data_IF_921861124494
#
_entry.id   IF_921861124494
#
_cell.length_a   1.000
_cell.length_b   1.000
_cell.length_c   1.000
_cell.angle_alpha   90.00
_cell.angle_beta   90.00
_cell.angle_gamma   90.00
#
_symmetry.space_group_name_H-M   'P 1'
#
loop_
_entity.id
_entity.type
_entity.pdbx_description
1 polymer ?
#
# COMPACT_ATOMS: atom_id res chain seq x y z
N UNK A 1 -27.42 -64.26 25.83
CA UNK A 1 -27.72 -63.51 26.34
C UNK A 1 -26.39 -62.38 25.54
N UNK A 2 -27.18 -61.47 24.97
CA UNK A 2 -26.34 -60.48 24.65
C UNK A 2 -25.84 -59.69 24.97
N UNK A 3 -24.87 -59.47 24.59
CA UNK A 3 -23.87 -58.29 25.00
C UNK A 3 -22.94 -58.06 23.49
N UNK A 4 -24.10 -56.42 22.52
CA UNK A 4 -23.29 -55.85 21.92
C UNK A 4 -24.48 -54.50 21.49
N UNK A 5 -23.68 -53.81 22.46
CA UNK A 5 -24.25 -52.52 21.85
C UNK A 5 -22.80 -51.51 21.87
N UNK A 6 -22.20 -51.72 22.99
CA UNK A 6 -21.27 -50.46 23.12
C UNK A 6 -20.06 -50.07 22.33
N UNK A 7 -19.71 -50.77 21.77
CA UNK A 7 -18.50 -50.45 20.77
C UNK A 7 -19.02 -50.03 19.55
N UNK A 8 -20.14 -49.81 18.92
CA UNK A 8 -20.44 -49.29 18.06
C UNK A 8 -20.64 -47.83 17.69
N UNK A 9 -21.22 -47.42 19.40
CA UNK A 9 -21.21 -46.14 19.66
C UNK A 9 -20.65 -45.15 19.48
N UNK A 10 -18.93 -45.61 19.88
CA UNK A 10 -18.07 -44.62 20.03
C UNK A 10 -17.25 -44.64 19.63
N UNK A 11 -17.15 -45.83 18.12
CA UNK A 11 -16.94 -45.34 16.86
C UNK A 11 -17.86 -44.15 15.81
N UNK A 12 -18.86 -44.43 16.02
CA UNK A 12 -19.50 -43.23 15.39
C UNK A 12 -19.05 -42.24 16.31
N UNK A 13 -19.00 -42.08 17.30
CA UNK A 13 -19.08 -40.80 18.09
C UNK A 13 -17.72 -40.27 17.74
N UNK A 14 -16.23 -41.04 17.58
CA UNK A 14 -15.56 -40.75 17.27
C UNK A 14 -14.84 -40.19 15.89
N UNK A 15 -15.71 -40.84 14.70
CA UNK A 15 -15.65 -40.81 13.43
C UNK A 15 -16.43 -39.32 13.25
N UNK A 16 -17.38 -38.94 14.11
CA UNK A 16 -18.13 -37.67 13.60
C UNK A 16 -17.12 -36.37 14.62
N UNK A 17 -16.83 -36.77 15.47
CA UNK A 17 -15.10 -35.80 16.13
C UNK A 17 -14.38 -35.41 14.71
N UNK A 18 -13.47 -36.62 14.27
CA UNK A 18 -12.94 -36.73 13.31
C UNK A 18 -13.23 -35.62 12.32
N UNK A 19 -14.61 -35.58 11.55
CA UNK A 19 -14.82 -34.87 10.63
C UNK A 19 -15.19 -33.82 11.09
N UNK A 20 -15.86 -33.07 12.09
CA UNK A 20 -16.31 -32.10 12.75
C UNK A 20 -14.53 -31.07 12.63
N UNK A 21 -13.75 -31.78 13.10
CA UNK A 21 -12.11 -31.53 13.35
C UNK A 21 -11.78 -30.83 11.91
N UNK A 22 -11.88 -31.89 10.52
CA UNK A 22 -11.41 -31.68 9.50
C UNK A 22 -12.08 -30.25 8.71
N UNK A 23 -13.52 -30.36 9.42
CA UNK A 23 -14.08 -29.61 8.80
C UNK A 23 -13.77 -27.84 9.04
N UNK A 24 -13.99 -27.80 10.33
CA UNK A 24 -13.31 -26.53 11.27
C UNK A 24 -11.89 -26.29 10.69
N UNK A 25 -11.27 -26.89 10.65
CA UNK A 25 -9.68 -26.93 9.67
C UNK A 25 -9.97 -26.58 8.37
N UNK A 26 -10.86 -27.03 7.58
CA UNK A 26 -10.47 -26.64 5.89
C UNK A 26 -11.51 -25.23 6.61
N UNK A 27 -12.75 -24.65 6.98
CA UNK A 27 -13.15 -23.86 7.11
C UNK A 27 -11.94 -22.51 7.36
N UNK A 28 -11.02 -22.82 8.57
CA UNK A 28 -9.78 -21.78 8.78
C UNK A 28 -9.44 -21.71 8.02
N UNK A 29 -8.74 -22.36 6.78
CA UNK A 29 -7.62 -22.36 6.30
C UNK A 29 -8.44 -21.79 4.56
N UNK A 30 -9.88 -21.71 4.48
CA UNK A 30 -10.92 -21.06 3.28
C UNK A 30 -10.64 -19.47 3.91
N UNK A 31 -10.94 -19.09 5.04
CA UNK A 31 -10.58 -17.98 5.53
C UNK A 31 -9.71 -17.58 5.64
N UNK A 32 -8.59 -18.07 5.57
CA UNK A 32 -6.94 -17.37 5.92
C UNK A 32 -6.77 -16.70 4.15
N UNK A 33 -7.32 -17.91 3.66
CA UNK A 33 -6.82 -17.39 2.04
C UNK A 33 -7.93 -16.14 1.63
N UNK A 34 -9.05 -16.31 2.05
CA UNK A 34 -9.72 -14.74 1.83
C UNK A 34 -9.46 -13.78 2.48
N UNK A 35 -9.01 -13.76 3.60
CA UNK A 35 -8.41 -12.74 3.92
C UNK A 35 -7.02 -12.10 3.22
N UNK A 36 -6.22 -12.80 2.70
CA UNK A 36 -4.90 -12.77 1.95
C UNK A 36 -4.82 -12.02 0.48
N UNK A 37 -6.29 -12.66 0.06
CA UNK A 37 -6.93 -12.04 -1.00
C UNK A 37 -7.46 -10.53 -0.69
N UNK A 38 -7.80 -10.24 -0.42
CA UNK A 38 -8.63 -8.85 -0.01
C UNK A 38 -7.57 -7.98 -0.01
N UNK A 39 -6.15 -8.28 0.86
CA UNK A 39 -5.11 -7.26 0.60
C UNK A 39 -4.44 -6.73 -0.25
N UNK A 40 -4.51 -8.25 -1.52
CA UNK A 40 -3.55 -7.86 -2.97
C UNK A 40 -4.71 -6.67 -3.48
N UNK A 41 -5.85 -7.13 -3.52
CA UNK A 41 -6.57 -6.08 -4.29
C UNK A 41 -6.52 -5.09 -3.67
N UNK A 42 -6.69 -4.46 -2.72
CA UNK A 42 -6.46 -3.31 -2.54
C UNK A 42 -5.23 -2.47 -2.39
N UNK A 43 -4.28 -3.33 -2.65
CA UNK A 43 -2.64 -2.59 -3.20
C UNK A 43 -2.86 -2.94 -4.86
N UNK A 44 -3.12 -3.49 -5.23
CA UNK A 44 -3.65 -3.28 -6.70
C UNK A 44 -3.89 -2.21 -7.42
N UNK A 45 -4.98 -1.13 -6.47
CA UNK A 45 -5.66 -0.14 -6.58
C UNK A 45 -4.24 1.12 -6.28
N UNK A 46 -3.45 0.74 -5.72
CA UNK A 46 -2.37 1.65 -5.66
C UNK A 46 -1.59 1.89 -6.65
N UNK A 47 -1.54 0.88 -7.60
CA UNK A 47 -0.59 1.26 -8.70
C UNK A 47 -1.01 2.50 -9.94
N UNK A 48 -0.28 2.97 -10.34
CA UNK A 48 -0.38 3.65 -11.30
C UNK A 48 -0.46 5.38 -11.10
N UNK A 49 -0.59 6.17 -11.85
CA UNK A 49 -0.46 7.83 -11.53
C UNK A 49 -1.03 8.77 -10.35
N UNK A 50 -0.51 9.27 -9.85
CA UNK A 50 -0.77 10.22 -8.47
C UNK A 50 -0.53 11.21 -8.86
N UNK A 51 -0.99 12.41 -8.10
CA UNK A 51 -0.80 13.76 -8.02
C UNK A 51 -0.45 14.20 -6.80
N UNK A 52 0.72 14.68 -6.11
CA UNK A 52 1.04 15.00 -5.12
C UNK A 52 1.14 16.42 -4.62
N UNK A 53 0.67 16.53 -3.47
CA UNK A 53 0.44 18.15 -2.64
C UNK A 53 1.44 18.98 -2.00
N UNK A 54 1.47 20.15 -1.75
CA UNK A 54 2.03 20.54 -0.76
C UNK A 54 1.75 20.42 0.57
N UNK A 55 1.98 20.11 1.49
CA UNK A 55 1.28 20.12 2.98
C UNK A 55 0.59 21.54 3.25
N UNK A 56 1.27 22.59 3.21
CA UNK A 56 0.97 23.39 3.60
C UNK A 56 0.44 24.43 2.92
N UNK A 57 0.65 24.77 1.52
CA UNK A 57 -0.07 25.67 0.62
C UNK A 57 -1.13 24.58 -0.66
N UNK A 58 -1.22 23.35 -0.54
CA UNK A 58 -2.30 22.25 -1.22
C UNK A 58 -2.23 22.21 -2.69
N UNK A 59 -0.92 23.47 -3.38
CA UNK A 59 0.38 23.37 -4.27
C UNK A 59 0.31 21.94 -4.92
N UNK A 60 -0.01 21.89 -6.03
CA UNK A 60 0.06 20.82 -6.71
C UNK A 60 1.58 20.75 -7.07
N UNK A 61 2.39 19.21 -6.44
CA UNK A 61 3.83 19.54 -6.65
C UNK A 61 4.16 18.83 -7.69
N UNK A 62 3.77 17.48 -7.99
CA UNK A 62 4.14 16.45 -8.90
C UNK A 62 3.23 15.71 -9.40
N UNK A 63 3.68 14.40 -10.56
CA UNK A 63 3.10 13.29 -10.72
C UNK A 63 3.80 12.56 -10.65
N UNK A 64 3.26 11.39 -9.68
CA UNK A 64 4.41 10.15 -9.44
C UNK A 64 4.09 9.20 -10.24
N UNK A 65 4.76 7.72 -10.29
CA UNK A 65 3.94 6.74 -10.73
C UNK A 65 4.37 5.76 -10.04
N UNK A 66 3.05 4.68 -9.52
CA UNK A 66 3.67 3.79 -8.85
C UNK A 66 3.60 2.35 -9.73
N UNK A 67 4.07 1.59 -9.53
CA UNK A 67 4.43 -0.07 -10.14
C UNK A 67 5.04 -1.21 -9.81
N UNK A 68 4.65 -1.91 -10.30
CA UNK A 68 5.29 -3.16 -9.11
C UNK A 68 6.24 -3.70 -10.29
N UNK A 69 7.49 -3.93 -9.70
CA UNK A 69 8.88 -5.12 -10.41
C UNK A 69 9.33 -5.76 -9.74
N UNK A 70 9.04 -7.40 -10.09
CA UNK A 70 9.96 -8.25 -9.04
C UNK A 70 9.13 -8.21 -7.51
N UNK A 71 8.03 -8.55 -7.82
CA UNK A 71 7.37 -8.17 -6.98
C UNK A 71 7.30 -7.48 -5.41
N UNK A 72 8.01 -6.25 -5.69
CA UNK A 72 8.01 -5.01 -4.84
C UNK A 72 7.55 -3.66 -5.55
N UNK A 73 6.95 -3.20 -4.70
CA UNK A 73 6.30 -1.56 -5.83
C UNK A 73 7.31 -0.79 -5.44
N UNK A 74 6.97 -0.11 -6.65
CA UNK A 74 8.16 0.98 -6.87
C UNK A 74 7.32 2.32 -7.30
N UNK A 75 8.24 3.71 -7.02
CA UNK A 75 7.24 4.82 -7.38
C UNK A 75 8.56 5.96 -7.92
N UNK A 76 8.32 6.59 -9.09
CA UNK A 76 9.04 7.60 -9.58
C UNK A 76 8.39 8.85 -9.64
N UNK A 77 9.23 9.98 -9.72
CA UNK A 77 8.37 11.57 -9.83
C UNK A 77 8.52 11.21 -11.39
N UNK A 78 7.31 11.85 -12.14
CA UNK A 78 7.39 11.78 -13.39
C UNK A 78 7.04 13.06 -14.15
N UNK A 79 6.49 14.27 -13.34
CA UNK A 79 6.49 15.19 -14.12
C UNK A 79 6.64 16.10 -12.84
N UNK A 80 6.58 17.84 -12.74
CA UNK A 80 7.08 18.43 -11.93
C UNK A 80 5.89 19.62 -12.53
N UNK A 81 5.14 20.82 -11.57
CA UNK A 81 4.43 21.59 -11.90
C UNK A 81 5.12 22.57 -11.35
N UNK A 82 4.27 23.71 -11.81
CA UNK A 82 4.91 25.67 -11.49
C UNK A 82 3.69 26.46 -11.61
N UNK A 83 3.31 27.11 -10.34
CA UNK A 83 1.97 28.08 -11.04
C UNK A 83 3.05 29.18 -12.08
N UNK A 84 1.90 29.56 -13.52
CA UNK A 84 1.98 30.58 -14.21
C UNK A 84 1.86 31.37 -12.99
N UNK A 85 1.62 32.96 -14.10
CA UNK A 85 1.66 34.39 -14.04
C UNK A 85 0.44 34.60 -12.75
N UNK A 86 -1.10 33.72 -13.56
CA UNK A 86 -2.20 33.69 -13.23
C UNK A 86 -2.17 32.89 -12.58
N UNK A 87 -1.59 32.16 -11.68
CA UNK A 87 -1.39 31.07 -10.51
C UNK A 87 -2.27 29.70 -11.24
N UNK A 88 -2.27 29.68 -12.27
CA UNK A 88 -2.49 28.01 -12.51
C UNK A 88 -1.77 27.37 -12.88
N UNK A 89 -1.90 25.83 -12.46
CA UNK A 89 -0.64 25.04 -12.32
C UNK A 89 -0.61 24.28 -13.80
N UNK A 90 0.77 24.62 -14.51
CA UNK A 90 1.40 24.10 -15.99
C UNK A 90 2.24 23.15 -15.49
N UNK A 91 2.92 22.27 -16.26
CA UNK A 91 4.00 21.88 -16.31
C UNK A 91 5.05 22.58 -16.34
N UNK A 92 6.22 22.41 -15.49
CA UNK A 92 7.50 23.03 -15.64
C UNK A 92 8.60 22.12 -16.72
N UNK A 93 9.33 22.87 -17.39
CA UNK A 93 9.61 22.55 -18.74
C UNK A 93 11.30 22.38 -18.16
N UNK A 94 12.12 21.20 -18.82
CA UNK A 94 13.68 21.58 -18.82
C UNK A 94 14.03 22.96 -19.51
N UNK A 95 15.28 23.81 -19.04
CA UNK A 95 15.80 23.53 -18.34
C UNK A 95 15.00 23.98 -16.91
N UNK A 96 15.02 22.82 -15.81
CA UNK A 96 15.03 23.26 -14.69
C UNK A 96 15.17 24.37 -13.60
N UNK A 97 14.60 24.78 -12.66
CA UNK A 97 14.82 26.06 -12.08
C UNK A 97 16.11 25.08 -10.52
N UNK A 98 16.77 26.52 -10.46
CA UNK A 98 17.75 26.03 -9.16
C UNK A 98 17.51 24.67 -8.08
N UNK A 99 17.46 23.64 -8.14
CA UNK A 99 17.00 22.73 -6.82
C UNK A 99 16.26 21.79 -7.53
N UNK A 100 15.50 21.56 -8.50
CA UNK A 100 14.26 20.81 -9.31
C UNK A 100 15.59 19.98 -10.87
N UNK A 101 16.43 20.26 -10.77
CA UNK A 101 17.37 19.51 -11.78
C UNK A 101 17.71 17.79 -10.78
N UNK A 102 17.27 17.02 -11.63
CA UNK A 102 17.33 15.19 -11.41
C UNK A 102 15.99 15.15 -10.85
N UNK A 103 15.02 15.71 -10.09
CA UNK A 103 14.28 15.90 -9.73
C UNK A 103 13.05 14.46 -10.07
N UNK A 104 12.71 15.31 -11.20
CA UNK A 104 12.84 14.27 -12.61
C UNK A 104 13.05 12.91 -12.90
N UNK A 105 12.41 11.85 -11.93
CA UNK A 105 13.25 10.64 -12.40
C UNK A 105 13.49 9.73 -11.13
N UNK A 106 13.48 10.78 -10.34
CA UNK A 106 13.73 10.34 -9.01
C UNK A 106 13.17 9.22 -8.28
N UNK A 107 13.52 8.35 -7.93
CA UNK A 107 12.82 6.89 -6.95
C UNK A 107 12.28 7.42 -5.23
N UNK A 108 10.93 8.01 -4.90
CA UNK A 108 11.00 8.30 -3.89
C UNK A 108 10.64 7.35 -3.14
N UNK A 109 10.32 6.04 -3.36
CA UNK A 109 10.18 4.70 -3.13
C UNK A 109 10.96 3.68 -3.97
N UNK A 110 11.75 2.70 -2.92
CA UNK A 110 12.04 1.03 -3.87
C UNK A 110 11.78 -0.09 -3.27
N UNK A 111 11.92 -0.95 -3.50
CA UNK A 111 11.00 -2.37 -2.61
C UNK A 111 9.98 -1.82 -1.77
N UNK A 112 9.21 -1.35 -1.88
CA UNK A 112 8.33 -1.51 -0.98
C UNK A 112 7.34 -2.75 -1.16
N UNK A 113 7.24 -3.43 0.08
CA UNK A 113 6.19 -4.98 0.57
C UNK A 113 5.21 -4.69 0.83
N UNK A 114 4.19 -5.40 0.39
CA UNK A 114 2.71 -5.59 0.78
C UNK A 114 2.63 -5.96 2.43
N UNK A 115 1.93 -5.54 2.91
CA UNK A 115 2.06 -5.57 4.64
C UNK A 115 0.19 -5.63 5.31
N UNK A 116 -0.17 -6.50 4.89
CA UNK A 116 -1.79 -6.49 4.87
C UNK A 116 -2.62 -5.50 3.53
N UNK A 117 -3.13 -5.00 3.79
CA UNK A 117 -3.61 -4.00 2.60
C UNK A 117 -3.19 -2.54 2.48
N UNK A 118 -1.93 -2.71 2.87
CA UNK A 118 -0.88 -1.59 2.92
C UNK A 118 0.35 -1.96 2.29
N UNK A 119 1.52 -0.52 1.93
CA UNK A 119 3.06 -0.85 1.25
C UNK A 119 3.69 -0.56 2.41
N UNK A 120 4.34 -0.90 2.74
CA UNK A 120 5.72 -0.40 3.66
C UNK A 120 7.07 -0.62 3.35
N UNK A 121 8.02 0.42 3.73
CA UNK A 121 8.95 0.37 3.25
C UNK A 121 9.91 1.59 3.80
N UNK A 122 10.93 2.17 2.78
CA UNK A 122 12.24 2.74 3.27
C UNK A 122 11.09 3.97 1.74
N UNK A 123 11.18 5.68 2.25
CA UNK A 123 10.56 6.59 1.40
C UNK A 123 11.84 7.50 1.11
N UNK A 124 12.07 7.96 0.20
CA UNK A 124 13.24 8.66 0.21
C UNK A 124 12.53 10.21 0.17
N UNK A 125 12.73 11.41 0.50
CA UNK A 125 12.12 12.79 0.70
C UNK A 125 13.49 13.70 -0.17
N UNK A 126 13.15 13.73 -2.01
CA UNK A 126 14.01 14.90 -2.49
C UNK A 126 14.24 16.06 -1.40
N UNK A 127 13.00 16.72 -1.05
CA UNK A 127 13.24 17.96 -0.31
C UNK A 127 14.53 17.88 0.66
N UNK A 128 14.51 17.40 1.87
CA UNK A 128 14.86 17.11 3.02
C UNK A 128 16.21 16.07 2.38
N UNK A 129 16.50 15.67 1.11
CA UNK A 129 17.35 14.41 0.75
C UNK A 129 17.53 13.46 2.04
N UNK A 130 16.57 13.01 2.64
CA UNK A 130 16.30 11.89 3.76
C UNK A 130 15.82 10.73 3.30
N UNK A 131 15.79 9.63 4.19
CA UNK A 131 15.28 8.91 3.89
C UNK A 131 14.26 7.96 5.00
N UNK A 132 13.23 8.10 5.16
CA UNK A 132 12.13 7.74 6.15
C UNK A 132 11.41 6.52 5.69
N UNK A 133 11.16 5.77 7.11
CA UNK A 133 10.18 4.79 7.23
C UNK A 133 8.65 4.82 6.41
N UNK A 134 8.71 4.61 5.56
CA UNK A 134 7.66 4.67 4.14
C UNK A 134 6.04 3.33 4.79
N UNK A 135 4.99 4.24 4.54
CA UNK A 135 3.80 3.28 4.63
C UNK A 135 2.35 4.19 3.41
N UNK A 136 2.27 3.31 2.32
CA UNK A 136 1.35 3.71 1.52
C UNK A 136 -0.01 3.17 2.02
N UNK A 137 -1.54 3.81 2.01
CA UNK A 137 -2.37 3.06 2.40
C UNK A 137 -3.19 4.02 1.53
N UNK A 138 -4.15 3.23 0.62
CA UNK A 138 -5.64 3.87 0.08
C UNK A 138 -6.10 3.75 0.53
N UNK A 139 -7.22 5.01 0.27
CA UNK A 139 -8.85 5.40 0.65
C UNK A 139 -9.41 4.80 -0.29
N UNK A 140 -10.13 3.88 -0.92
CA UNK A 140 -11.25 3.59 -1.63
C UNK A 140 -12.27 4.87 -1.81
N UNK A 141 -13.01 5.37 -0.52
CA UNK A 141 -14.31 5.93 -0.52
C UNK A 141 -13.54 7.32 -1.59
N UNK A 142 -12.40 7.42 -1.37
CA UNK A 142 -12.24 8.89 -1.80
C UNK A 142 -11.10 8.75 -3.47
N UNK A 143 -10.79 7.78 -3.59
CA UNK A 143 -9.76 7.15 -4.46
C UNK A 143 -8.30 8.17 -4.27
N UNK A 144 -8.32 8.11 -2.83
CA UNK A 144 -6.77 8.93 -2.51
C UNK A 144 -5.60 7.88 -1.93
N UNK A 145 -4.66 8.44 -2.06
CA UNK A 145 -3.15 7.28 -1.29
C UNK A 145 -2.60 8.16 -0.24
N UNK A 146 -2.49 7.99 0.93
CA UNK A 146 -2.13 8.23 2.46
C UNK A 146 -0.96 7.80 2.27
N UNK A 147 0.47 8.63 1.99
CA UNK A 147 1.79 8.55 1.99
C UNK A 147 1.81 8.53 3.45
N UNK A 148 2.64 8.16 4.66
CA UNK A 148 3.32 8.86 6.10
C UNK A 148 4.76 8.00 5.71
N UNK A 149 5.69 9.34 6.30
CA UNK A 149 6.78 9.09 6.47
C UNK A 149 7.25 9.39 7.67
N UNK A 150 8.16 8.44 8.40
CA UNK A 150 8.14 8.53 9.65
C UNK A 150 9.83 8.75 10.02
N UNK A 151 10.39 8.39 11.38
CA UNK A 151 11.70 8.91 11.80
C UNK A 151 11.63 7.50 12.23
N UNK A 152 10.80 6.75 13.38
CA UNK A 152 10.34 5.56 13.76
C UNK A 152 10.11 4.37 12.70
N UNK A 153 10.39 3.31 13.06
CA UNK A 153 9.38 1.91 12.10
C UNK A 153 7.94 2.20 13.01
N UNK A 154 7.60 2.44 13.59
CA UNK A 154 6.23 2.38 14.78
C UNK A 154 4.88 3.08 14.14
N UNK A 155 5.90 4.50 13.29
CA UNK A 155 5.24 5.53 12.71
C UNK A 155 5.04 6.42 13.47
N UNK A 156 5.26 7.07 15.00
CA UNK A 156 4.77 7.88 15.47
C UNK A 156 5.44 9.20 15.53
N UNK A 157 6.65 9.35 15.13
CA UNK A 157 6.81 10.67 14.87
C UNK A 157 7.52 10.92 13.13
N UNK A 158 6.05 11.25 12.50
CA UNK A 158 6.09 11.55 11.50
C UNK A 158 5.41 12.09 10.67
N UNK A 159 4.91 12.74 9.08
CA UNK A 159 3.68 13.45 8.46
C UNK A 159 3.39 12.79 7.21
N UNK A 160 2.17 13.01 7.12
CA UNK A 160 1.38 11.84 5.93
C UNK A 160 1.04 12.80 5.29
N UNK A 161 1.05 12.92 4.06
CA UNK A 161 0.76 13.45 2.69
C UNK A 161 -0.36 12.27 2.15
N UNK A 162 -1.52 13.25 1.42
CA UNK A 162 -2.44 12.70 1.01
C UNK A 162 -2.48 12.98 -0.25
N UNK A 163 -2.12 11.54 -1.32
CA UNK A 163 -1.98 11.94 -2.86
C UNK A 163 -3.46 11.52 -3.63
N UNK A 164 -3.83 12.28 -4.59
CA UNK A 164 -4.86 12.38 -5.45
C UNK A 164 -4.64 11.51 -6.66
N UNK A 165 -5.60 10.54 -7.09
CA UNK A 165 -5.05 10.09 -8.74
C UNK A 165 -5.49 11.04 -9.61
N UNK A 166 -4.41 10.53 -10.57
CA UNK A 166 -4.27 11.53 -11.95
C UNK A 166 -5.51 10.98 -12.73
N UNK A 167 -6.35 11.89 -13.03
CA UNK A 167 -7.41 11.82 -14.05
C UNK A 167 -7.06 12.10 -15.93
#
# INVERSE_FOLDING_TARGET
MCFLPFCTIFVFFALANHNIIQMKKLLFLVLFVATAMMGQAQVSKMLGQWNTFDDKTGDMRSTVNIYEENGTYQCVITTLYEKDANGKFQVMKAPYPKGFEGVVGTQLFSEMKVDGDQLKGRVYDPESQKTYYGKVTYKEKTDELILRGSLDKAGLLGRSQTWKRKK
#
